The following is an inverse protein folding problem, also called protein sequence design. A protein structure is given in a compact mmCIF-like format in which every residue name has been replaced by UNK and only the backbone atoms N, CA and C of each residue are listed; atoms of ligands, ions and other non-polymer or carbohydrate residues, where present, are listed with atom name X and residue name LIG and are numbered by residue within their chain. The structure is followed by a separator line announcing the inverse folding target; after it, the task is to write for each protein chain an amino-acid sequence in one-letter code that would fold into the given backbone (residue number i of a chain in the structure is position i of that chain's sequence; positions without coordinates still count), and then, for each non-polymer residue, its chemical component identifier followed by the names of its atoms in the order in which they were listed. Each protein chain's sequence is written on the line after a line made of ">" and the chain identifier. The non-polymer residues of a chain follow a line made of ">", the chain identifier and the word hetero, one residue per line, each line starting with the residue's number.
data_IF_036039304757
#
_entry.id   IF_036039304757
#
_cell.length_a   1.000
_cell.length_b   1.000
_cell.length_c   1.000
_cell.angle_alpha   90.00
_cell.angle_beta   90.00
_cell.angle_gamma   90.00
#
_symmetry.space_group_name_H-M   'P 1'
#
loop_
_entity.id
_entity.type
_entity.pdbx_description
1 polymer ?
#
# COMPACT_ATOMS: atom_id res chain seq x y z
N UNK A 1 -5.88 -5.86 -29.40
CA UNK A 1 -5.37 -4.92 -27.93
C UNK A 1 -3.73 -4.66 -28.84
N UNK A 2 -2.90 -5.49 -29.09
CA UNK A 2 -1.20 -5.09 -29.66
C UNK A 2 -1.63 -4.00 -31.15
N UNK A 3 -2.57 -4.52 -32.52
CA UNK A 3 -2.68 -3.63 -33.10
C UNK A 3 -3.35 -2.28 -33.15
N UNK A 4 -4.59 -2.06 -31.53
CA UNK A 4 -5.12 -1.39 -31.14
C UNK A 4 -4.51 -0.21 -30.62
N UNK A 5 -3.28 -0.27 -30.11
CA UNK A 5 -2.31 -0.07 -29.26
C UNK A 5 -1.83 0.92 -30.42
N UNK A 6 -1.29 0.14 -31.40
CA UNK A 6 -0.63 0.35 -32.47
C UNK A 6 -0.97 1.60 -32.97
N UNK A 7 -2.29 1.39 -33.34
CA UNK A 7 -3.24 2.48 -34.20
C UNK A 7 -3.46 3.87 -33.38
N UNK A 8 -3.66 3.12 -31.52
CA UNK A 8 -3.57 4.48 -30.79
C UNK A 8 -2.63 5.22 -31.11
N UNK A 9 -0.97 4.83 -30.72
CA UNK A 9 -0.04 5.52 -30.90
C UNK A 9 -0.22 6.48 -32.25
N UNK A 10 -0.45 5.68 -34.03
CA UNK A 10 -0.49 6.08 -35.04
C UNK A 10 -1.28 7.78 -34.91
N UNK A 11 -2.32 7.14 -34.15
CA UNK A 11 -3.55 8.69 -34.19
C UNK A 11 -3.10 9.53 -33.20
N UNK A 12 -2.70 9.18 -32.37
CA UNK A 12 -2.23 10.27 -31.09
C UNK A 12 -0.67 10.99 -31.74
N UNK A 13 0.16 10.55 -32.67
CA UNK A 13 1.05 10.91 -32.79
C UNK A 13 0.81 11.39 -34.62
N UNK A 14 -0.32 11.39 -35.32
CA UNK A 14 -0.29 12.00 -36.15
C UNK A 14 -0.12 11.52 -37.28
N UNK A 15 0.80 9.88 -37.30
CA UNK A 15 1.25 9.25 -38.18
C UNK A 15 0.79 7.98 -38.86
N UNK A 16 1.18 7.82 -40.13
CA UNK A 16 0.84 6.40 -40.99
C UNK A 16 1.73 5.30 -40.55
N UNK A 17 1.33 4.08 -40.82
CA UNK A 17 1.78 2.63 -40.50
C UNK A 17 3.73 2.61 -41.28
N UNK A 18 3.24 3.73 -42.51
CA UNK A 18 4.44 3.53 -43.14
C UNK A 18 5.45 4.08 -42.39
N UNK A 19 5.20 6.00 -42.26
CA UNK A 19 6.23 6.44 -41.19
C UNK A 19 6.77 6.11 -39.81
N UNK A 20 5.47 5.27 -39.31
CA UNK A 20 5.74 4.69 -38.26
C UNK A 20 7.15 3.72 -38.37
N UNK A 21 6.83 3.05 -39.87
CA UNK A 21 8.12 1.97 -39.60
C UNK A 21 9.34 2.50 -40.14
N UNK A 22 9.62 3.31 -40.61
CA UNK A 22 10.52 4.53 -41.27
C UNK A 22 11.00 5.02 -40.27
N UNK A 23 10.21 5.64 -39.40
CA UNK A 23 10.73 6.05 -37.87
C UNK A 23 11.69 5.25 -37.27
N UNK A 24 11.17 3.56 -36.73
CA UNK A 24 11.81 2.89 -36.22
C UNK A 24 12.96 2.28 -36.74
N UNK A 25 12.30 2.11 -38.00
CA UNK A 25 14.16 1.92 -38.70
C UNK A 25 15.16 2.70 -38.55
N UNK A 26 15.20 4.17 -38.50
CA UNK A 26 15.85 5.23 -38.84
C UNK A 26 16.40 4.80 -37.32
N UNK A 27 16.24 4.49 -36.22
CA UNK A 27 16.51 4.31 -35.06
C UNK A 27 16.76 3.07 -34.47
N UNK A 28 16.82 1.75 -35.42
CA UNK A 28 17.71 0.65 -35.52
C UNK A 28 16.25 -0.37 -34.87
N UNK A 29 15.35 -0.32 -35.12
CA UNK A 29 14.05 -1.04 -34.24
C UNK A 29 13.37 -1.71 -35.90
N UNK A 30 13.21 -3.06 -35.63
CA UNK A 30 12.95 -3.54 -36.63
C UNK A 30 10.90 -3.45 -36.20
N UNK A 31 9.97 -3.33 -37.35
CA UNK A 31 8.64 -3.22 -36.80
C UNK A 31 8.12 -4.74 -36.42
N UNK A 32 8.57 -5.67 -35.86
CA UNK A 32 8.21 -6.81 -34.85
C UNK A 32 9.05 -6.79 -33.89
N UNK A 33 10.40 -6.24 -33.61
CA UNK A 33 10.65 -5.86 -32.06
C UNK A 33 9.38 -4.69 -31.65
N UNK A 34 9.17 -3.99 -32.60
CA UNK A 34 8.00 -2.41 -31.93
C UNK A 34 6.52 -3.51 -31.44
N UNK A 35 6.38 -4.19 -32.27
CA UNK A 35 5.39 -5.36 -32.03
C UNK A 35 5.66 -5.91 -30.37
N UNK A 36 6.47 -6.79 -30.20
CA UNK A 36 7.14 -7.40 -28.78
C UNK A 36 7.05 -6.70 -27.95
N UNK A 37 7.65 -5.62 -27.79
CA UNK A 37 7.52 -4.27 -27.36
C UNK A 37 6.11 -4.04 -26.46
N UNK A 38 4.87 -4.21 -27.81
CA UNK A 38 3.87 -3.51 -27.29
C UNK A 38 2.97 -4.90 -26.52
N UNK A 39 3.27 -5.84 -27.22
CA UNK A 39 2.62 -7.27 -26.44
C UNK A 39 2.89 -7.04 -25.05
N UNK A 40 4.22 -6.85 -24.95
CA UNK A 40 4.96 -6.10 -23.34
C UNK A 40 3.93 -5.83 -22.85
N UNK A 41 3.62 -4.24 -23.07
CA UNK A 41 2.46 -3.15 -22.61
C UNK A 41 1.61 -3.46 -22.52
N UNK A 42 1.17 -4.04 -22.79
CA UNK A 42 -0.31 -4.32 -23.47
C UNK A 42 -0.60 -5.43 -22.32
N UNK A 43 -0.08 -6.65 -21.92
CA UNK A 43 -0.02 -7.64 -21.13
C UNK A 43 0.54 -6.94 -19.83
N UNK A 44 1.41 -6.14 -19.32
CA UNK A 44 1.54 -5.14 -18.02
C UNK A 44 0.33 -4.23 -17.69
N UNK A 45 -0.23 -3.45 -18.65
CA UNK A 45 -1.46 -2.97 -18.66
C UNK A 45 -2.42 -3.89 -18.43
N UNK A 46 -3.08 -4.73 -18.89
CA UNK A 46 -4.05 -6.00 -17.99
C UNK A 46 -3.98 -6.76 -16.77
N UNK A 47 -2.42 -6.84 -16.74
CA UNK A 47 -1.84 -7.38 -15.07
C UNK A 47 -2.33 -6.35 -13.63
N UNK A 48 -2.22 -4.90 -14.58
CA UNK A 48 -2.48 -3.58 -13.63
C UNK A 48 -3.78 -3.64 -13.64
N UNK A 49 -4.40 -3.52 -14.80
CA UNK A 49 -5.83 -2.70 -14.71
C UNK A 49 -7.06 -3.97 -14.21
N UNK A 50 -6.45 -5.34 -14.39
CA UNK A 50 -7.27 -6.64 -13.78
C UNK A 50 -7.05 -6.97 -12.33
N UNK A 51 -5.52 -7.16 -12.18
CA UNK A 51 -5.05 -8.20 -11.12
C UNK A 51 -4.88 -6.78 -9.85
N UNK A 52 -4.09 -5.55 -10.00
CA UNK A 52 -3.56 -4.60 -8.95
C UNK A 52 -4.19 -3.56 -8.86
N UNK A 53 -5.25 -3.17 -9.38
CA UNK A 53 -6.42 -1.82 -9.79
C UNK A 53 -7.21 -1.86 -8.47
N UNK A 54 -7.83 -3.36 -8.44
CA UNK A 54 -9.02 -3.43 -7.32
C UNK A 54 -8.34 -3.78 -6.04
N UNK A 55 -7.41 -4.34 -6.17
CA UNK A 55 -6.20 -4.14 -4.59
C UNK A 55 -5.38 -3.00 -4.53
N UNK A 56 -4.97 -1.97 -5.27
CA UNK A 56 -4.79 -0.64 -4.80
C UNK A 56 -5.93 0.59 -4.88
N UNK A 57 -6.84 0.37 -4.32
CA UNK A 57 -7.95 1.15 -4.29
C UNK A 57 -7.74 2.01 -3.15
N UNK A 58 -7.68 3.49 -3.04
CA UNK A 58 -7.52 4.16 -2.34
C UNK A 58 -8.38 4.54 -2.08
N UNK A 59 -9.29 4.28 -0.33
CA UNK A 59 -10.51 4.99 0.53
C UNK A 59 -10.25 6.21 0.91
N UNK A 60 -11.70 7.21 1.06
CA UNK A 60 -11.29 8.55 1.86
C UNK A 60 -10.81 8.62 3.11
N UNK A 61 -10.90 7.14 3.92
CA UNK A 61 -10.08 7.43 5.33
C UNK A 61 -8.66 7.41 5.00
N UNK A 62 -8.11 6.37 4.20
CA UNK A 62 -6.75 6.29 4.23
C UNK A 62 -6.37 7.63 3.48
N UNK A 63 -6.81 8.22 2.84
CA UNK A 63 -6.50 9.79 2.33
C UNK A 63 -6.55 10.62 3.45
N UNK A 64 -7.41 10.83 4.62
CA UNK A 64 -7.43 11.68 5.56
C UNK A 64 -6.51 11.16 6.33
N UNK A 65 -6.73 9.96 6.84
CA UNK A 65 -5.23 9.53 7.41
C UNK A 65 -3.97 9.48 7.36
N UNK A 66 -3.75 9.47 5.85
CA UNK A 66 -2.28 9.81 5.64
C UNK A 66 -1.65 11.61 5.80
N UNK A 67 -2.79 12.24 5.12
CA UNK A 67 -2.80 13.39 5.46
C UNK A 67 -2.52 13.85 6.41
N UNK A 68 -3.18 13.61 8.12
CA UNK A 68 -3.42 13.95 9.03
C UNK A 68 -1.86 13.02 9.65
N UNK A 69 -1.54 12.02 9.19
CA UNK A 69 -0.83 11.59 9.75
C UNK A 69 1.41 11.86 9.18
N UNK A 70 1.32 12.12 8.57
CA UNK A 70 2.23 12.99 7.35
C UNK A 70 3.18 13.93 8.20
N UNK A 71 4.26 13.52 8.30
CA UNK A 71 5.58 15.16 9.19
C UNK A 71 5.77 16.17 8.35
N UNK A 72 5.33 15.66 7.10
CA UNK A 72 5.06 17.74 6.01
C UNK A 72 3.51 18.56 6.79
N UNK A 73 2.61 17.96 7.30
CA UNK A 73 2.00 18.14 7.83
C UNK A 73 1.59 18.87 9.17
N UNK A 74 1.91 17.58 10.11
CA UNK A 74 2.09 17.81 11.68
C UNK A 74 2.66 19.04 12.27
N UNK A 75 3.34 20.11 11.58
CA UNK A 75 3.65 21.47 12.14
C UNK A 75 2.31 22.50 11.83
N UNK A 76 1.55 22.04 10.52
CA UNK A 76 0.23 22.76 10.63
C UNK A 76 -0.58 22.32 11.35
N UNK A 77 -1.07 20.91 11.87
CA UNK A 77 -1.50 20.83 12.39
C UNK A 77 -1.33 21.48 14.12
N UNK A 78 -0.11 21.18 14.44
CA UNK A 78 0.19 21.88 16.06
C UNK A 78 -0.18 23.00 16.00
N UNK A 79 0.23 23.98 15.08
CA UNK A 79 -0.07 25.70 15.28
C UNK A 79 -1.93 25.17 15.41
N UNK A 80 -2.85 24.71 14.49
CA UNK A 80 -3.92 24.84 14.35
C UNK A 80 -5.08 23.60 15.16
N UNK A 81 -3.69 23.23 16.28
CA UNK A 81 -4.41 22.57 17.27
C UNK A 81 -5.48 21.50 16.85
N UNK A 82 -5.45 20.82 15.76
CA UNK A 82 -6.01 19.68 15.25
C UNK A 82 -5.75 18.00 15.79
N UNK A 83 -6.63 17.96 16.87
CA UNK A 83 -6.42 16.33 17.83
C UNK A 83 -6.91 15.85 17.09
N UNK A 84 -6.15 14.63 16.36
CA UNK A 84 -6.82 13.39 16.16
C UNK A 84 -7.18 12.25 17.02
N UNK A 85 -8.52 11.74 16.86
CA UNK A 85 -8.77 11.09 17.35
C UNK A 85 -8.85 9.42 16.67
N UNK A 86 -8.33 8.27 17.20
CA UNK A 86 -8.11 6.78 16.89
C UNK A 86 -9.18 6.07 17.26
N UNK A 87 -9.73 5.22 16.62
CA UNK A 87 -10.32 3.91 16.93
C UNK A 87 -9.21 2.90 16.66
N UNK A 88 -8.94 2.21 18.20
CA UNK A 88 -7.89 0.92 18.14
C UNK A 88 -8.61 -0.35 18.62
N UNK A 89 -7.80 -1.59 17.86
CA UNK A 89 -7.89 -2.59 18.61
C UNK A 89 -6.18 -2.52 19.13
N UNK A 90 -6.74 -3.58 20.73
CA UNK A 90 -5.23 -3.94 20.86
C UNK A 90 -5.35 -5.50 20.65
N UNK A 91 -4.17 -6.23 20.52
CA UNK A 91 -4.39 -7.58 20.47
C UNK A 91 -2.86 -7.45 22.03
N UNK A 92 -3.21 -8.38 22.67
CA UNK A 92 -2.47 -8.98 23.89
C UNK A 92 -1.46 -9.97 24.07
N UNK A 93 -0.47 -10.14 23.63
CA UNK A 93 0.34 -11.77 23.62
C UNK A 93 1.27 -11.73 24.42
N UNK A 94 1.84 -13.28 25.13
CA UNK A 94 2.29 -13.66 26.48
C UNK A 94 3.78 -13.94 26.33
N UNK A 95 4.34 -13.35 25.47
CA UNK A 95 5.36 -13.45 25.07
C UNK A 95 6.21 -12.44 23.86
N UNK A 96 7.11 -11.83 24.03
CA UNK A 96 7.79 -11.13 22.68
C UNK A 96 8.08 -12.30 21.63
N UNK A 97 8.17 -13.30 21.63
CA UNK A 97 8.19 -13.93 20.49
C UNK A 97 7.16 -14.80 19.71
N UNK A 98 6.41 -14.54 20.29
CA UNK A 98 4.89 -14.47 19.78
C UNK A 98 3.87 -13.17 19.49
N UNK A 99 4.28 -12.18 19.64
CA UNK A 99 4.71 -10.93 19.50
C UNK A 99 5.06 -10.53 18.34
N UNK A 100 6.47 -11.01 18.03
CA UNK A 100 7.38 -11.06 16.50
C UNK A 100 7.03 -11.63 15.79
N UNK A 101 5.87 -12.93 15.55
CA UNK A 101 5.54 -13.34 15.02
C UNK A 101 4.26 -13.26 14.18
N UNK A 102 3.23 -12.81 15.53
CA UNK A 102 1.93 -12.04 14.72
C UNK A 102 2.50 -11.26 14.09
N UNK A 103 3.35 -10.33 14.60
CA UNK A 103 3.46 -9.06 13.83
C UNK A 103 4.33 -9.13 12.15
N UNK A 104 4.74 -10.18 12.36
CA UNK A 104 5.31 -11.09 10.76
C UNK A 104 4.15 -11.45 9.91
N UNK A 105 3.69 -11.99 10.61
CA UNK A 105 1.97 -12.61 10.02
C UNK A 105 1.55 -11.80 9.13
N UNK A 106 1.01 -10.80 9.88
CA UNK A 106 0.13 -9.23 9.96
C UNK A 106 0.65 -8.76 8.69
N UNK A 107 2.01 -8.45 8.74
CA UNK A 107 2.96 -7.88 7.73
C UNK A 107 3.22 -8.72 6.37
N UNK A 108 2.82 -9.85 6.75
CA UNK A 108 2.99 -10.64 5.27
C UNK A 108 1.87 -10.83 4.49
N UNK A 109 0.64 -10.44 5.14
CA UNK A 109 -0.74 -10.11 5.15
C UNK A 109 -1.89 -11.12 5.53
N UNK A 110 -1.61 -11.75 6.34
CA UNK A 110 -2.58 -12.53 6.65
C UNK A 110 -3.85 -12.08 7.68
N UNK A 111 -4.63 -12.93 7.55
CA UNK A 111 -6.16 -11.87 8.08
C UNK A 111 -6.09 -12.10 9.29
N UNK A 112 -6.28 -10.97 10.16
CA UNK A 112 -6.17 -10.38 11.92
C UNK A 112 -7.60 -11.73 12.35
N UNK A 113 -8.39 -12.02 11.91
CA UNK A 113 -9.46 -13.09 12.46
C UNK A 113 -8.71 -14.88 12.39
N UNK A 114 -8.06 -14.65 11.47
CA UNK A 114 -7.35 -16.31 10.88
C UNK A 114 -5.79 -16.15 11.91
N UNK A 115 -5.60 -14.96 12.17
CA UNK A 115 -4.07 -15.46 13.18
C UNK A 115 -4.97 -15.27 14.61
N UNK A 116 -5.68 -14.42 15.30
CA UNK A 116 -6.64 -14.68 16.38
C UNK A 116 -7.02 -16.46 16.50
N UNK A 117 -7.57 -16.89 15.29
CA UNK A 117 -7.77 -18.15 15.74
C UNK A 117 -6.62 -19.45 16.03
N UNK A 118 -5.29 -18.69 15.06
CA UNK A 118 -3.87 -19.58 15.48
C UNK A 118 -3.88 -19.45 17.23
N UNK A 119 -3.43 -17.96 17.42
CA UNK A 119 -3.08 -17.46 18.90
C UNK A 119 -3.85 -17.79 20.48
N UNK A 120 -5.01 -17.58 19.66
CA UNK A 120 -5.86 -17.74 20.89
C UNK A 120 -6.11 -18.76 21.77
N UNK A 121 -5.73 -20.16 21.02
CA UNK A 121 -5.16 -21.20 22.36
C UNK A 121 -4.03 -21.29 22.85
N UNK A 122 -3.24 -19.88 22.41
CA UNK A 122 -2.09 -19.97 23.21
C UNK A 122 -1.81 -18.89 23.91
N UNK A 123 -2.76 -18.00 24.63
CA UNK A 123 -3.22 -16.92 25.58
C UNK A 123 -3.09 -15.76 24.38
N UNK A 124 -3.48 -15.34 23.32
CA UNK A 124 -3.21 -14.27 22.60
C UNK A 124 -4.81 -13.53 22.77
N UNK A 125 -5.01 -12.97 22.91
CA UNK A 125 -6.53 -11.75 23.36
C UNK A 125 -6.41 -10.67 22.66
N UNK A 126 -7.82 -10.42 22.18
CA UNK A 126 -8.26 -9.32 20.92
C UNK A 126 -9.36 -8.46 21.79
N UNK A 127 -8.71 -6.95 22.64
CA UNK A 127 -9.45 -6.34 23.14
C UNK A 127 -9.03 -5.00 22.45
N UNK A 128 -10.88 -4.53 21.88
CA UNK A 128 -11.52 -3.39 21.43
C UNK A 128 -10.57 -2.56 22.37
N UNK A 129 -10.24 -1.40 22.00
CA UNK A 129 -9.62 0.07 23.04
C UNK A 129 -10.94 0.82 22.52
N UNK A 130 -11.53 1.42 21.11
CA UNK A 130 -12.18 2.19 20.93
C UNK A 130 -11.62 3.84 20.59
N UNK A 131 -12.67 4.78 20.75
CA UNK A 131 -12.35 5.74 20.00
C UNK A 131 -11.41 6.33 21.34
N UNK A 132 -10.30 6.68 21.06
CA UNK A 132 -9.52 7.98 22.06
C UNK A 132 -8.65 8.64 21.22
N UNK A 133 -8.57 10.14 21.77
CA UNK A 133 -8.43 10.85 21.35
C UNK A 133 -6.44 10.98 21.68
N UNK A 134 -5.58 11.20 20.60
CA UNK A 134 -4.06 11.48 20.81
C UNK A 134 -3.85 11.76 22.17
N UNK A 135 -4.52 12.87 22.62
CA UNK A 135 -3.89 14.07 23.53
C UNK A 135 -4.38 12.63 24.98
N UNK A 136 -5.34 12.54 24.92
CA UNK A 136 -5.31 11.51 26.10
C UNK A 136 -5.01 9.83 26.31
N UNK A 137 -4.27 10.07 25.12
CA UNK A 137 -2.64 8.53 24.93
C UNK A 137 -1.92 9.10 25.81
N UNK A 138 -1.04 7.71 26.15
CA UNK A 138 0.16 7.71 26.92
C UNK A 138 1.63 8.34 26.07
N UNK A 139 2.10 8.69 25.71
CA UNK A 139 3.47 8.83 24.86
C UNK A 139 3.49 7.22 24.42
N UNK A 140 4.06 6.65 24.33
CA UNK A 140 4.38 5.06 24.17
C UNK A 140 3.50 4.78 23.13
N UNK A 141 2.46 4.72 23.20
CA UNK A 141 1.03 4.44 22.45
C UNK A 141 0.95 5.34 21.65
N UNK A 142 1.06 6.95 21.85
CA UNK A 142 1.16 7.74 21.02
C UNK A 142 1.94 7.12 19.87
N UNK A 143 2.96 7.63 20.08
CA UNK A 143 4.03 7.14 18.82
C UNK A 143 4.13 6.27 18.17
N UNK A 144 3.94 5.21 19.07
CA UNK A 144 3.35 4.34 18.13
C UNK A 144 2.45 4.21 16.94
N UNK A 145 1.28 4.71 17.57
CA UNK A 145 -0.18 5.20 16.86
C UNK A 145 0.07 6.23 15.23
N UNK A 146 1.02 7.34 15.70
CA UNK A 146 0.32 8.53 14.93
C UNK A 146 1.60 8.29 13.42
N UNK A 147 2.19 6.98 12.97
CA UNK A 147 2.51 6.89 12.30
C UNK A 147 1.87 5.73 11.26
N UNK A 148 0.77 5.17 12.07
CA UNK A 148 -0.09 3.56 11.34
C UNK A 148 -1.01 4.43 10.75
N UNK A 149 -1.35 3.92 9.62
CA UNK A 149 -2.53 3.86 8.52
C UNK A 149 -4.04 3.05 9.08
N UNK A 150 -4.74 3.00 8.83
CA UNK A 150 -6.19 2.81 8.98
C UNK A 150 -6.06 1.31 8.58
N UNK A 151 -6.15 0.35 9.14
CA UNK A 151 -6.28 -1.28 8.67
C UNK A 151 -4.86 -1.70 9.10
N UNK A 152 -3.50 -0.96 9.18
CA UNK A 152 -2.41 -0.86 9.55
C UNK A 152 -2.42 -1.55 11.37
N UNK A 153 -1.21 -2.31 11.59
CA UNK A 153 -0.62 -2.74 12.77
C UNK A 153 0.54 -2.29 13.57
N UNK A 154 1.04 -1.96 15.05
CA UNK A 154 2.01 -1.43 15.20
C UNK A 154 3.12 -2.42 15.07
N UNK A 155 4.11 -2.30 15.58
CA UNK A 155 4.95 -2.71 15.80
C UNK A 155 5.22 -3.57 17.57
N UNK A 156 5.33 -4.62 18.26
CA UNK A 156 5.15 -5.16 19.62
C UNK A 156 5.63 -4.21 20.41
N UNK A 157 4.94 -3.76 21.40
CA UNK A 157 5.12 -2.68 22.74
C UNK A 157 4.96 -3.29 23.95
N UNK A 158 6.24 -3.35 24.60
CA UNK A 158 6.06 -4.05 26.19
C UNK A 158 4.97 -3.25 26.68
N UNK A 159 3.87 -4.07 27.68
CA UNK A 159 3.25 -3.42 28.88
C UNK A 159 3.28 -4.31 29.71
N UNK A 160 2.95 -3.69 31.11
CA UNK A 160 2.51 -4.61 31.97
C UNK A 160 1.61 -5.97 32.45
N UNK A 161 0.80 -6.14 30.66
CA UNK A 161 0.15 -7.46 30.83
C UNK A 161 0.76 -8.15 29.67
N UNK A 162 2.00 -8.02 29.33
CA UNK A 162 2.69 -8.97 28.38
C UNK A 162 3.32 -7.73 26.92
N UNK A 163 2.75 -8.50 25.87
CA UNK A 163 3.07 -7.55 24.58
C UNK A 163 2.33 -7.04 24.11
N UNK A 164 1.82 -5.91 23.60
CA UNK A 164 0.87 -5.02 22.68
C UNK A 164 1.30 -5.31 21.61
N UNK A 165 0.25 -5.04 20.50
CA UNK A 165 0.26 -5.21 19.27
C UNK A 165 -1.57 -4.34 19.13
N UNK A 166 -1.27 -2.69 18.52
CA UNK A 166 -2.26 -2.11 18.30
C UNK A 166 -2.69 -2.29 16.90
N UNK A 167 -3.79 -2.47 16.29
CA UNK A 167 -4.45 -1.78 15.12
C UNK A 167 -5.02 -1.05 15.11
N UNK A 168 -4.92 0.14 14.33
CA UNK A 168 -5.64 1.37 13.94
C UNK A 168 -7.10 0.95 12.91
N UNK A 169 -8.41 0.87 13.51
CA UNK A 169 -9.63 0.76 12.86
C UNK A 169 -9.87 1.92 12.13
N UNK A 170 -9.56 3.30 12.61
CA UNK A 170 -10.13 4.35 11.93
C UNK A 170 -9.28 5.62 12.57
N UNK A 171 -9.31 6.52 11.77
CA UNK A 171 -8.75 8.00 12.36
C UNK A 171 -9.57 9.38 12.62
N UNK A 172 -10.05 9.57 13.00
CA UNK A 172 -11.13 10.91 12.96
C UNK A 172 -9.59 12.01 12.86
N UNK A 173 -10.17 13.16 12.66
CA UNK A 173 -9.38 14.12 12.42
C UNK A 173 -10.52 15.84 12.11
N UNK A 174 -10.48 16.94 13.03
CA UNK A 174 -11.23 17.94 12.84
C UNK A 174 -11.50 18.32 11.24
N UNK A 175 -12.18 19.05 10.80
CA UNK A 175 -12.00 19.54 9.02
C UNK A 175 -11.20 20.56 9.30
N UNK A 176 -10.14 20.27 8.41
CA UNK A 176 -9.00 20.99 7.40
C UNK A 176 -9.25 21.70 6.26
N UNK A 177 -9.65 22.74 5.59
CA UNK A 177 -9.72 23.44 4.46
C UNK A 177 -8.84 22.90 3.25
N UNK A 178 -7.71 22.96 3.89
CA UNK A 178 -6.34 22.73 2.88
C UNK A 178 -6.75 21.05 2.68
N UNK A 179 -6.99 20.19 3.32
CA UNK A 179 -6.93 18.66 3.35
C UNK A 179 -8.11 18.52 2.29
N UNK A 180 -9.10 19.54 2.08
CA UNK A 180 -9.66 19.41 0.84
C UNK A 180 -9.31 19.78 -0.31
N UNK A 181 -8.14 20.77 -0.43
CA UNK A 181 -7.28 21.68 -1.77
C UNK A 181 -6.60 20.44 -2.05
N UNK A 182 -6.09 19.35 -1.06
CA UNK A 182 -5.20 18.35 -1.71
C UNK A 182 -5.15 16.96 -1.95
N UNK A 183 -6.68 16.83 -0.86
CA UNK A 183 -7.24 15.20 -1.36
C UNK A 183 -7.02 14.53 -2.58
N UNK A 184 -7.31 14.74 -3.28
CA UNK A 184 -7.15 14.79 -4.64
C UNK A 184 -5.68 13.96 -5.19
N UNK A 185 -4.56 15.51 -4.69
CA UNK A 185 -3.71 14.93 -5.07
C UNK A 185 -2.43 13.89 -3.90
N UNK A 186 -3.37 13.60 -2.65
CA UNK A 186 -2.34 12.80 -1.67
C UNK A 186 -3.28 11.04 -2.53
N UNK A 187 -4.42 11.09 -2.43
CA UNK A 187 -5.04 10.34 -3.06
C UNK A 187 -4.40 9.40 -4.49
N UNK A 188 -3.77 10.11 -5.27
CA UNK A 188 -3.20 10.10 -6.04
C UNK A 188 -1.71 9.08 -5.92
N UNK A 189 -1.04 10.16 -4.89
CA UNK A 189 0.06 9.85 -4.61
C UNK A 189 0.06 8.02 -3.34
N UNK A 190 -1.31 8.29 -2.52
CA UNK A 190 -1.41 6.90 -2.55
C UNK A 190 -1.34 5.37 -2.99
N UNK A 191 -2.06 5.73 -4.23
CA UNK A 191 -2.75 5.02 -4.98
C UNK A 191 -1.55 4.11 -5.88
N UNK A 192 -0.77 5.19 -6.13
CA UNK A 192 1.05 5.12 -7.06
C UNK A 192 1.70 3.89 -5.76
N UNK A 193 1.46 4.39 -4.85
CA UNK A 193 2.53 3.79 -3.41
C UNK A 193 1.89 2.11 -3.16
N UNK A 194 0.42 1.92 -2.85
CA UNK A 194 -0.36 1.11 -3.22
C UNK A 194 0.03 0.26 -4.21
N UNK A 195 -0.07 0.58 -5.74
CA UNK A 195 0.41 -0.06 -6.62
C UNK A 195 1.87 -0.64 -7.02
N UNK A 196 2.72 0.33 -6.76
CA UNK A 196 4.28 -0.47 -6.63
C UNK A 196 4.14 -1.40 -5.65
N UNK A 197 3.60 -1.34 -4.36
CA UNK A 197 4.08 -2.11 -3.49
C UNK A 197 3.23 -3.50 -4.57
N UNK A 198 2.32 -3.70 -4.62
CA UNK A 198 1.45 -5.00 -4.73
C UNK A 198 1.92 -5.30 -6.06
N UNK A 199 2.63 -4.63 -7.61
CA UNK A 199 3.59 -5.04 -8.35
C UNK A 199 4.81 -5.79 -7.86
N UNK A 200 5.54 -4.85 -6.69
CA UNK A 200 6.73 -5.72 -6.10
C UNK A 200 6.53 -6.94 -5.59
N UNK A 201 5.32 -7.16 -4.78
CA UNK A 201 4.81 -8.46 -4.34
C UNK A 201 4.15 -9.12 -4.99
N UNK A 202 3.84 -8.95 -6.14
CA UNK A 202 3.66 -10.20 -7.04
C UNK A 202 4.10 -10.39 -8.00
N UNK A 203 5.78 -10.11 -8.52
CA UNK A 203 6.71 -9.99 -8.89
C UNK A 203 7.45 -10.70 -7.95
N UNK A 204 7.66 -11.11 -6.74
CA UNK A 204 8.16 -11.88 -6.04
C UNK A 204 7.84 -13.00 -5.99
N UNK A 205 6.16 -13.03 -5.96
CA UNK A 205 5.81 -14.48 -6.27
C UNK A 205 6.05 -15.27 -7.41
N UNK A 206 5.42 -14.26 -8.62
CA UNK A 206 5.62 -15.15 -9.67
C UNK A 206 7.33 -15.59 -10.23
N UNK A 207 8.61 -14.97 -9.30
CA UNK A 207 10.17 -15.34 -9.04
C UNK A 207 10.09 -16.66 -8.24
N UNK A 208 9.13 -16.39 -7.76
CA UNK A 208 9.38 -17.69 -6.64
C UNK A 208 8.70 -19.19 -7.43
N UNK A 209 7.33 -19.05 -7.96
CA UNK A 209 6.90 -19.79 -8.48
C UNK A 209 7.52 -20.45 -10.11
N UNK A 210 8.31 -19.10 -10.38
CA UNK A 210 8.65 -20.04 -12.06
C UNK A 210 10.50 -20.50 -11.46
N UNK A 211 10.59 -21.52 -11.54
CA UNK A 211 11.73 -21.83 -11.71
C UNK A 211 12.27 -21.44 -12.90
N UNK A 212 13.42 -20.45 -12.61
CA UNK A 212 13.78 -19.57 -13.76
C UNK A 212 15.60 -19.82 -13.62
N UNK A 213 15.96 -20.95 -14.50
CA UNK A 213 17.46 -21.64 -14.37
C UNK A 213 17.87 -20.17 -15.44
N UNK A 214 18.57 -19.39 -14.93
CA UNK A 214 19.31 -18.70 -16.02
C UNK A 214 20.80 -19.60 -16.32
N UNK A 215 20.75 -20.10 -17.51
CA UNK A 215 21.76 -20.23 -17.44
C UNK A 215 22.42 -19.29 -18.34
N UNK A 216 23.67 -18.34 -17.40
CA UNK A 216 24.68 -17.82 -17.86
C UNK A 216 25.37 -18.53 -19.28
N UNK A 217 24.89 -18.17 -20.54
CA UNK A 217 25.60 -18.35 -21.57
C UNK A 217 27.22 -18.35 -21.33
N UNK A 218 27.80 -19.35 -22.13
CA UNK A 218 29.43 -19.91 -22.10
C UNK A 218 29.68 -19.07 -23.17
#
# INVERSE_FOLDING_TARGET
>A
DVEDEIRFIQKNNGITREALIEVLRAQGFSFEDYKNLMRVSVAKRRLIDRELRPLSAVTDEQVKNHYYTDPQTLERRKAQRLVLTFDLDQLILPSKAMAELAHKRLSDGMEPDALMAELAPRGAERVPVGKISEENMNPSVRNTVSGLRAGEFSRPVESGAGYLILRVNAVGAPEDPEFNRVKEQVRNQLYQKALRRHLDTWLGKERAASFVHITKGA
#
